data_IF_148403018437
#
_entry.id   IF_148403018437
#
_cell.length_a   1.000
_cell.length_b   1.000
_cell.length_c   1.000
_cell.angle_alpha   90.00
_cell.angle_beta   90.00
_cell.angle_gamma   90.00
#
_symmetry.space_group_name_H-M   'P 1'
#
loop_
_entity.id
_entity.type
_entity.pdbx_description
1 polymer ?
#
# COMPACT_ATOMS: atom_id res chain seq x y z
N UNK A 1 -1.22 20.04 69.60
CA UNK A 1 -2.26 19.53 68.74
C UNK A 1 -2.02 19.82 66.92
N UNK A 2 -1.44 18.96 66.16
CA UNK A 2 -0.76 19.10 65.06
C UNK A 2 -2.36 19.19 64.16
N UNK A 3 -2.05 19.69 62.37
CA UNK A 3 -3.34 18.77 62.05
C UNK A 3 -2.88 17.94 60.84
N UNK A 4 -3.68 16.94 60.78
CA UNK A 4 -3.38 16.49 59.63
C UNK A 4 -2.67 16.91 58.23
N UNK A 5 -1.82 17.17 57.06
CA UNK A 5 -1.58 16.67 56.38
C UNK A 5 -2.32 15.91 55.13
N UNK A 6 -3.16 16.33 54.33
CA UNK A 6 -3.29 15.34 52.83
C UNK A 6 -2.94 14.74 52.43
N UNK A 7 -2.85 13.05 52.48
CA UNK A 7 -1.94 12.43 51.90
C UNK A 7 -2.86 11.45 50.70
N UNK A 8 -2.76 11.35 49.65
CA UNK A 8 -2.99 10.66 48.66
C UNK A 8 -3.95 10.67 47.41
N UNK A 9 -4.02 11.68 46.59
CA UNK A 9 -4.52 11.96 45.60
C UNK A 9 -3.24 11.00 44.52
N UNK A 10 -3.49 9.81 44.30
CA UNK A 10 -2.44 8.69 43.25
C UNK A 10 -3.45 7.58 42.68
N UNK A 11 -4.29 7.94 42.36
CA UNK A 11 -5.23 6.64 41.53
C UNK A 11 -6.14 7.56 40.33
N UNK A 12 -5.31 7.21 39.36
CA UNK A 12 -6.25 7.58 37.83
C UNK A 12 -5.04 7.91 36.61
N UNK A 13 -4.38 6.83 36.60
CA UNK A 13 -3.58 6.47 35.21
C UNK A 13 -3.25 5.14 35.11
N UNK A 14 -4.18 4.46 34.34
CA UNK A 14 -4.20 3.22 33.78
C UNK A 14 -5.31 2.96 33.57
N UNK A 15 -6.39 2.96 32.43
CA UNK A 15 -6.97 2.66 31.84
C UNK A 15 -7.12 3.78 30.43
N UNK A 16 -6.02 3.30 29.57
CA UNK A 16 -6.62 4.29 28.24
C UNK A 16 -5.74 3.39 26.97
N UNK A 17 -5.53 2.23 27.18
CA UNK A 17 -4.88 1.50 26.26
C UNK A 17 -5.41 0.08 26.15
N UNK A 18 -6.77 0.02 25.67
CA UNK A 18 -7.81 -1.07 25.29
C UNK A 18 -8.83 -0.34 23.77
N UNK A 19 -7.80 -0.02 23.51
CA UNK A 19 -9.32 0.65 21.83
C UNK A 19 -8.82 0.43 20.82
N UNK A 20 -7.43 -0.19 20.60
CA UNK A 20 -7.10 -0.38 19.10
C UNK A 20 -6.60 -1.68 18.31
N UNK A 21 -7.35 -2.70 19.36
CA UNK A 21 -7.58 -4.47 18.72
C UNK A 21 -8.88 -4.82 18.51
N UNK A 22 -9.57 -3.83 18.10
CA UNK A 22 -10.93 -4.67 17.58
C UNK A 22 -11.20 -3.58 16.54
N UNK A 23 -11.10 -4.05 15.46
CA UNK A 23 -11.99 -4.00 14.35
C UNK A 23 -11.37 -4.74 13.06
N UNK A 24 -10.36 -5.88 13.25
CA UNK A 24 -9.76 -6.61 11.79
C UNK A 24 -10.78 -7.34 10.81
N UNK A 25 -11.24 -7.82 11.73
CA UNK A 25 -12.88 -8.71 10.86
C UNK A 25 -13.54 -7.89 10.01
N UNK A 26 -14.24 -6.69 10.25
CA UNK A 26 -14.52 -5.98 9.55
C UNK A 26 -13.79 -4.93 8.33
N UNK A 27 -12.04 -5.07 8.86
CA UNK A 27 -11.44 -4.58 7.68
C UNK A 27 -11.00 -5.18 6.88
N UNK A 28 -11.60 -6.63 6.93
CA UNK A 28 -10.62 -8.21 6.77
C UNK A 28 -12.21 -8.16 5.43
N UNK A 29 -13.47 -8.07 6.09
CA UNK A 29 -14.39 -8.20 5.00
C UNK A 29 -14.65 -7.04 4.17
N UNK A 30 -14.33 -5.24 4.59
CA UNK A 30 -14.15 -4.32 3.57
C UNK A 30 -13.06 -4.90 2.55
N UNK A 31 -12.40 -5.14 2.38
CA UNK A 31 -10.49 -5.69 1.73
C UNK A 31 -11.26 -6.28 0.35
N UNK A 32 -11.58 -7.63 0.97
CA UNK A 32 -11.97 -8.53 0.18
C UNK A 32 -13.58 -7.88 -0.38
N UNK A 33 -13.99 -7.58 -0.11
CA UNK A 33 -15.69 -6.74 -0.88
C UNK A 33 -15.11 -5.57 -2.14
N UNK A 34 -14.06 -4.84 -1.73
CA UNK A 34 -13.30 -4.05 -2.54
C UNK A 34 -12.46 -4.84 -3.86
N UNK A 35 -11.90 -5.95 -3.21
CA UNK A 35 -11.21 -7.16 -4.52
C UNK A 35 -12.35 -7.29 -5.55
N UNK A 36 -13.74 -7.17 -4.68
CA UNK A 36 -14.60 -7.99 -5.35
C UNK A 36 -14.96 -6.93 -6.58
N UNK A 37 -15.40 -6.06 -5.64
CA UNK A 37 -15.82 -4.22 -6.37
C UNK A 37 -15.16 -4.05 -7.66
N UNK A 38 -13.53 -3.98 -7.26
CA UNK A 38 -12.79 -3.35 -8.07
C UNK A 38 -12.95 -4.30 -9.45
N UNK A 39 -12.88 -5.94 -9.35
CA UNK A 39 -13.28 -6.95 -10.72
C UNK A 39 -14.20 -5.93 -11.85
N UNK A 40 -15.82 -5.10 -10.97
CA UNK A 40 -16.43 -4.96 -12.19
C UNK A 40 -16.67 -3.42 -12.87
N UNK A 41 -15.31 -2.68 -12.13
CA UNK A 41 -15.55 -1.18 -12.54
C UNK A 41 -14.43 -1.25 -14.09
N UNK A 42 -15.10 -0.85 -14.97
CA UNK A 42 -14.29 -0.43 -15.66
C UNK A 42 -13.99 -1.32 -17.70
N UNK A 43 -14.80 -1.47 -18.57
CA UNK A 43 -14.46 -1.67 -19.57
C UNK A 43 -14.45 -0.33 -20.00
N UNK A 44 -13.29 0.44 -20.17
CA UNK A 44 -13.29 1.65 -21.03
C UNK A 44 -12.66 1.97 -21.92
N UNK A 45 -12.83 1.55 -23.41
CA UNK A 45 -11.77 1.92 -24.56
C UNK A 45 -11.48 3.12 -24.49
N UNK A 46 -10.07 3.40 -24.58
CA UNK A 46 -9.17 4.04 -25.21
C UNK A 46 -9.12 4.59 -26.44
N UNK A 47 -10.12 5.10 -26.64
CA UNK A 47 -10.15 6.15 -28.54
C UNK A 47 -9.49 7.49 -27.99
N UNK A 48 -8.02 7.15 -28.68
CA UNK A 48 -7.42 8.27 -29.04
C UNK A 48 -6.78 8.73 -30.40
N UNK A 49 -7.21 9.56 -30.89
CA UNK A 49 -6.41 9.47 -32.58
C UNK A 49 -4.55 9.47 -32.43
N UNK A 50 -4.40 8.23 -33.10
CA UNK A 50 -3.01 8.14 -34.02
C UNK A 50 -2.46 9.38 -34.68
N UNK A 51 -1.44 9.60 -34.12
CA UNK A 51 -0.49 10.79 -35.16
C UNK A 51 0.77 10.44 -34.58
N UNK A 52 1.59 10.14 -35.52
CA UNK A 52 3.34 10.11 -35.14
C UNK A 52 3.59 9.30 -34.17
N UNK A 53 4.19 7.91 -34.79
CA UNK A 53 4.74 6.65 -34.41
C UNK A 53 6.13 7.08 -34.25
N UNK A 54 7.10 7.73 -33.36
CA UNK A 54 8.77 7.08 -32.62
C UNK A 54 8.18 5.92 -32.11
N UNK A 55 9.22 5.10 -32.76
CA UNK A 55 8.79 3.71 -31.46
C UNK A 55 9.16 4.01 -30.04
N UNK A 56 7.72 4.16 -29.62
CA UNK A 56 7.80 4.51 -28.00
C UNK A 56 8.26 2.69 -27.49
N UNK A 57 9.26 3.40 -26.48
CA UNK A 57 9.57 2.05 -25.87
C UNK A 57 8.25 1.69 -25.15
N UNK A 58 8.36 -0.03 -24.29
CA UNK A 58 7.84 -0.72 -23.27
C UNK A 58 7.33 0.04 -22.41
N UNK A 59 8.55 0.35 -22.18
CA UNK A 59 8.93 1.28 -20.43
C UNK A 59 8.48 3.01 -20.98
N UNK A 60 8.40 3.35 -22.17
CA UNK A 60 7.75 5.00 -21.94
C UNK A 60 6.03 4.26 -21.85
N UNK A 61 6.05 3.79 -22.35
CA UNK A 61 4.17 3.40 -22.59
C UNK A 61 3.50 3.08 -21.19
N UNK A 62 5.22 2.47 -20.68
CA UNK A 62 4.28 2.11 -18.73
C UNK A 62 4.60 3.41 -18.04
N UNK A 63 5.82 3.89 -18.25
CA UNK A 63 5.55 5.55 -17.66
C UNK A 63 4.42 6.56 -17.98
N UNK A 64 3.76 6.52 -18.66
CA UNK A 64 2.44 7.11 -19.29
C UNK A 64 1.57 6.42 -18.36
N UNK A 65 1.11 5.08 -18.45
CA UNK A 65 0.77 4.33 -17.51
C UNK A 65 0.38 5.20 -16.22
N UNK A 66 1.49 4.50 -15.32
CA UNK A 66 1.69 5.40 -13.90
C UNK A 66 1.88 6.43 -13.66
N UNK A 67 2.09 7.58 -14.72
CA UNK A 67 1.59 8.92 -14.27
C UNK A 67 0.64 9.49 -14.14
N UNK A 68 -0.33 9.10 -15.32
CA UNK A 68 -1.62 9.14 -15.32
C UNK A 68 -2.87 8.18 -14.90
N UNK A 69 -2.57 6.70 -14.24
CA UNK A 69 -3.46 6.12 -14.02
C UNK A 69 -2.87 5.36 -12.90
N UNK A 70 -1.62 4.64 -12.51
CA UNK A 70 -1.54 4.50 -11.51
C UNK A 70 -1.36 5.44 -10.19
N UNK A 71 -0.30 6.00 -10.21
CA UNK A 71 -0.23 7.26 -9.47
C UNK A 71 -1.68 7.82 -8.70
N UNK A 72 -2.07 8.28 -9.15
CA UNK A 72 -3.95 8.74 -8.66
C UNK A 72 -4.65 7.50 -8.06
N UNK A 73 -4.54 6.60 -8.44
CA UNK A 73 -5.20 5.49 -8.19
C UNK A 73 -4.45 5.13 -7.05
N UNK A 74 -3.06 4.94 -6.24
CA UNK A 74 -2.67 4.94 -5.41
C UNK A 74 -2.59 5.72 -4.16
N UNK A 75 -3.18 6.86 -4.76
CA UNK A 75 -2.99 8.35 -3.78
C UNK A 75 -4.26 7.83 -3.11
N UNK A 76 -5.33 7.95 -4.31
CA UNK A 76 -6.97 7.49 -3.68
C UNK A 76 -7.20 6.33 -2.73
N UNK A 77 -6.29 5.27 -3.17
CA UNK A 77 -6.32 4.27 -2.08
C UNK A 77 -5.35 4.56 -0.97
N UNK A 78 -4.63 5.24 -0.79
CA UNK A 78 -3.74 5.61 0.20
C UNK A 78 -4.93 6.11 1.09
N UNK A 79 -5.54 7.44 0.46
CA UNK A 79 -6.36 7.96 1.40
C UNK A 79 -7.44 7.13 1.60
N UNK A 80 -8.33 6.29 1.32
CA UNK A 80 -9.38 5.41 1.60
C UNK A 80 -9.08 4.94 2.78
N UNK A 81 -7.77 4.17 2.84
CA UNK A 81 -7.40 3.01 4.25
C UNK A 81 -6.63 4.29 5.35
N UNK A 82 -6.46 5.10 5.16
CA UNK A 82 -5.58 5.82 6.06
C UNK A 82 -6.71 6.22 7.69
N UNK A 83 -7.61 6.11 7.44
CA UNK A 83 -8.95 6.01 8.38
C UNK A 83 -9.13 5.22 9.31
N UNK A 84 -8.71 3.89 8.24
CA UNK A 84 -8.51 2.18 9.28
C UNK A 84 -7.26 2.08 9.51
N UNK A 85 -6.19 2.50 9.91
CA UNK A 85 -5.17 2.64 10.23
C UNK A 85 -4.19 1.92 9.68
N UNK A 86 -4.27 2.05 8.24
CA UNK A 86 -3.31 1.31 7.06
C UNK A 86 -2.60 2.50 6.60
N UNK A 87 -1.22 2.74 6.81
CA UNK A 87 -0.78 3.27 6.17
C UNK A 87 -0.05 2.54 5.04
N UNK A 88 -0.33 3.76 3.56
CA UNK A 88 0.29 3.53 2.14
C UNK A 88 1.03 4.61 1.80
N UNK A 89 2.51 3.85 1.60
CA UNK A 89 2.81 5.20 0.53
C UNK A 89 3.22 4.63 -0.51
N UNK A 90 3.01 5.27 -1.82
CA UNK A 90 3.50 4.87 -3.14
C UNK A 90 4.62 6.32 -3.53
N UNK A 91 5.93 5.70 -4.13
CA UNK A 91 7.07 6.23 -4.34
C UNK A 91 7.11 5.70 -5.99
N UNK A 92 6.80 6.89 -7.05
CA UNK A 92 7.45 6.10 -8.63
C UNK A 92 8.37 7.02 -9.12
N UNK A 93 8.78 7.70 -8.65
CA UNK A 93 9.38 9.25 -8.61
C UNK A 93 10.86 8.90 -9.65
N UNK A 94 11.51 7.89 -9.27
CA UNK A 94 12.49 7.37 -10.09
C UNK A 94 12.06 6.94 -11.22
N UNK A 95 11.25 5.94 -11.01
CA UNK A 95 10.55 5.20 -12.93
C UNK A 95 9.96 6.77 -13.82
N UNK A 96 9.23 7.67 -13.48
CA UNK A 96 8.51 8.62 -13.65
C UNK A 96 9.86 9.54 -14.39
N UNK A 97 11.10 9.56 -13.97
CA UNK A 97 12.45 10.79 -13.78
C UNK A 97 13.08 9.74 -14.58
N UNK A 98 12.76 8.19 -14.75
CA UNK A 98 14.26 8.33 -16.48
C UNK A 98 14.69 7.40 -16.14
N UNK A 99 14.71 6.92 -14.38
CA UNK A 99 15.02 5.47 -13.97
C UNK A 99 13.67 4.33 -14.01
N UNK A 100 13.61 3.44 -13.19
CA UNK A 100 13.64 1.67 -12.86
C UNK A 100 12.66 1.95 -11.48
N UNK A 101 13.32 2.40 -10.88
CA UNK A 101 12.86 2.06 -9.53
C UNK A 101 11.29 2.49 -8.67
N UNK A 102 10.65 1.46 -8.14
CA UNK A 102 9.29 2.07 -7.67
C UNK A 102 8.97 1.47 -6.16
N UNK A 103 8.60 2.25 -5.52
CA UNK A 103 8.60 1.55 -4.13
C UNK A 103 7.18 1.45 -3.43
N UNK A 104 6.58 0.46 -3.00
CA UNK A 104 5.54 0.46 -2.04
C UNK A 104 5.40 0.17 -0.93
N UNK A 105 5.38 1.11 0.20
CA UNK A 105 5.58 0.83 1.57
C UNK A 105 3.74 0.65 2.57
N UNK A 106 3.69 -0.19 2.37
CA UNK A 106 2.34 -0.42 3.89
C UNK A 106 2.78 -0.79 5.10
N UNK A 107 2.03 0.00 5.94
CA UNK A 107 2.10 0.24 7.50
C UNK A 107 0.98 -0.16 7.77
N UNK A 108 0.78 -1.36 8.88
CA UNK A 108 -0.31 -1.38 9.77
C UNK A 108 0.15 -2.33 10.86
N UNK A 109 -0.73 -1.33 12.26
CA UNK A 109 -0.03 -1.27 13.97
C UNK A 109 1.42 -1.44 13.51
N UNK A 110 2.38 -1.87 14.23
CA UNK A 110 3.83 -2.44 14.39
C UNK A 110 4.46 -3.12 13.43
N UNK A 111 3.39 -2.90 12.58
CA UNK A 111 4.17 -3.70 10.78
C UNK A 111 4.39 -3.19 10.29
N UNK A 112 5.18 -2.83 8.90
CA UNK A 112 5.48 -2.30 8.29
C UNK A 112 6.52 -3.33 6.91
N UNK A 113 5.57 -3.32 6.08
CA UNK A 113 6.16 -4.17 4.68
C UNK A 113 6.45 -3.09 3.20
N UNK A 114 7.93 -3.29 2.97
CA UNK A 114 8.46 -2.43 2.03
C UNK A 114 8.77 -3.27 0.93
N UNK A 115 7.99 -3.21 -0.14
CA UNK A 115 8.14 -3.69 -1.85
C UNK A 115 8.92 -2.52 -2.55
N UNK A 116 10.37 -2.74 -2.86
CA UNK A 116 11.05 -2.19 -3.86
C UNK A 116 11.24 -2.60 -5.26
N UNK A 117 10.80 -2.22 -5.99
CA UNK A 117 10.37 -2.84 -7.46
C UNK A 117 11.31 -2.20 -8.04
N UNK A 118 11.56 -2.97 -9.40
CA UNK A 118 12.46 -2.62 -10.92
C UNK A 118 11.53 -3.26 -11.85
N UNK A 119 11.68 -1.63 -12.25
CA UNK A 119 10.80 -1.74 -13.78
C UNK A 119 11.49 -2.68 -14.98
N UNK A 120 11.13 -3.98 -15.72
CA UNK A 120 11.71 -4.00 -16.62
C UNK A 120 10.22 -4.40 -17.76
N UNK A 121 11.30 -4.40 -19.22
CA UNK A 121 10.26 -4.64 -20.32
C UNK A 121 8.83 -5.41 -20.29
N UNK A 122 9.91 -6.85 -19.45
CA UNK A 122 8.62 -7.63 -19.29
C UNK A 122 7.60 -7.86 -18.13
N UNK A 123 8.43 -6.95 -17.15
CA UNK A 123 7.77 -7.18 -15.44
C UNK A 123 8.39 -6.15 -14.77
N UNK A 124 7.54 -6.30 -13.83
CA UNK A 124 7.96 -5.53 -12.76
C UNK A 124 8.39 -6.27 -11.58
N UNK A 125 9.98 -6.48 -11.24
CA UNK A 125 10.32 -7.39 -9.54
C UNK A 125 10.31 -6.72 -8.64
N UNK A 126 9.74 -6.84 -7.62
CA UNK A 126 9.93 -6.30 -6.33
C UNK A 126 10.83 -7.43 -5.20
N UNK A 127 11.38 -6.55 -4.62
CA UNK A 127 12.18 -7.18 -3.37
C UNK A 127 11.36 -6.93 -1.78
N UNK A 128 11.06 -7.80 -1.57
CA UNK A 128 10.04 -7.60 -0.34
C UNK A 128 10.78 -7.40 0.78
N UNK A 129 10.55 -6.37 1.76
CA UNK A 129 11.37 -7.07 3.32
C UNK A 129 10.19 -6.30 4.17
N UNK A 130 9.77 -7.13 5.10
CA UNK A 130 9.05 -7.33 6.49
C UNK A 130 10.07 -6.78 7.96
N UNK A 131 9.54 -5.93 8.20
CA UNK A 131 9.86 -5.04 9.52
C UNK A 131 8.54 -5.10 10.94
N UNK A 132 8.90 -5.58 12.07
CA UNK A 132 7.83 -5.46 13.47
C UNK A 132 8.64 -4.75 13.93
N UNK A 133 7.93 -3.53 14.11
CA UNK A 133 8.85 -2.73 15.36
C UNK A 133 9.65 -1.97 14.65
N UNK A 134 10.75 -1.43 16.01
CA UNK A 134 11.71 -1.08 15.25
C UNK A 134 12.78 -1.57 15.27
N UNK A 135 12.66 -3.07 14.58
CA UNK A 135 13.68 -3.93 14.44
C UNK A 135 13.84 -3.91 13.05
N UNK A 136 15.11 -4.01 12.55
CA UNK A 136 15.70 -4.23 10.98
C UNK A 136 15.06 -5.74 10.47
N UNK A 137 14.21 -5.42 8.81
CA UNK A 137 13.58 -6.22 8.59
C UNK A 137 14.18 -7.30 7.45
N UNK A 138 13.38 -8.53 7.68
CA UNK A 138 14.13 -9.12 6.79
C UNK A 138 13.51 -9.36 5.43
N UNK A 139 14.67 -9.01 4.85
CA UNK A 139 14.45 -9.20 3.05
C UNK A 139 14.63 -10.43 2.87
N UNK A 140 13.33 -10.81 1.35
CA UNK A 140 13.34 -11.75 0.87
C UNK A 140 13.19 -11.54 -0.55
N UNK A 141 12.80 -12.57 -1.55
CA UNK A 141 12.61 -11.74 -2.83
C UNK A 141 11.10 -11.79 -2.71
N UNK A 142 10.61 -11.06 -3.50
CA UNK A 142 9.27 -10.43 -3.14
C UNK A 142 8.63 -11.17 -4.72
N UNK A 143 7.35 -10.74 -4.60
CA UNK A 143 6.59 -11.03 -5.90
C UNK A 143 7.07 -10.28 -7.33
N UNK A 144 6.49 -11.12 -8.35
CA UNK A 144 6.84 -10.07 -9.80
C UNK A 144 5.49 -9.62 -10.51
N UNK A 145 5.17 -8.80 -10.86
CA UNK A 145 4.14 -8.49 -11.55
C UNK A 145 4.13 -8.16 -13.45
N UNK A 146 3.66 -9.02 -14.45
CA UNK A 146 3.60 -8.42 -15.91
C UNK A 146 3.38 -7.43 -15.99
N UNK A 147 4.28 -6.89 -17.17
CA UNK A 147 3.92 -5.31 -17.40
C UNK A 147 3.06 -5.79 -18.76
N UNK A 148 3.18 -6.72 -20.05
CA UNK A 148 2.56 -7.02 -20.99
C UNK A 148 0.90 -6.71 -20.64
N UNK A 149 -0.06 -6.69 -19.13
CA UNK A 149 -1.08 -6.72 -19.00
C UNK A 149 -1.43 -5.93 -17.86
N UNK A 150 -0.74 -5.22 -17.56
CA UNK A 150 -0.30 -4.17 -16.23
C UNK A 150 -1.34 -3.12 -16.99
N UNK A 151 -2.21 -2.85 -15.92
CA UNK A 151 -3.05 -1.84 -15.56
C UNK A 151 -3.11 -1.23 -14.61
N UNK A 152 -3.78 0.25 -14.58
CA UNK A 152 -3.46 0.85 -13.02
C UNK A 152 -4.27 0.22 -11.90
N UNK A 153 -5.75 -0.86 -11.99
CA UNK A 153 -6.52 -1.29 -11.49
C UNK A 153 -5.40 -2.77 -11.16
N UNK A 154 -4.32 -2.92 -12.47
CA UNK A 154 -4.09 -4.71 -11.80
C UNK A 154 -2.75 -4.12 -10.83
N UNK A 155 -2.50 -3.06 -11.05
CA UNK A 155 -1.59 -2.95 -9.97
C UNK A 155 -2.04 -2.41 -8.59
N UNK A 156 -3.72 -1.46 -8.45
CA UNK A 156 -4.26 -1.65 -7.01
C UNK A 156 -3.89 -2.71 -6.39
N UNK A 157 -4.77 -3.65 -7.56
CA UNK A 157 -5.79 -5.04 -6.61
C UNK A 157 -4.12 -5.89 -5.85
N UNK A 158 -2.73 -5.68 -6.63
CA UNK A 158 -2.08 -6.37 -6.30
C UNK A 158 -1.18 -6.07 -5.13
N UNK A 159 -1.31 -4.54 -4.97
CA UNK A 159 -1.13 -4.07 -3.31
C UNK A 159 -1.76 -4.14 -2.38
N UNK A 160 -3.37 -4.05 -2.55
CA UNK A 160 -4.60 -4.96 -1.77
C UNK A 160 -4.57 -5.95 -1.39
N UNK A 161 -3.95 -6.88 -2.15
CA UNK A 161 -3.90 -8.29 -1.41
C UNK A 161 -2.72 -8.06 -0.95
N UNK A 162 -1.20 -7.34 -1.02
CA UNK A 162 -0.19 -7.09 0.31
C UNK A 162 -0.63 -6.67 1.36
N UNK A 163 -1.73 -5.40 1.37
CA UNK A 163 -2.37 -5.09 2.72
C UNK A 163 -3.19 -5.86 3.55
N UNK A 164 -4.11 -6.41 2.80
CA UNK A 164 -5.19 -7.77 3.36
C UNK A 164 -3.89 -9.03 3.44
N UNK A 165 -2.96 -9.62 3.08
CA UNK A 165 -1.86 -10.16 3.29
C UNK A 165 -1.18 -9.39 5.07
N UNK A 166 -1.05 -8.59 5.00
CA UNK A 166 0.06 -7.61 6.64
C UNK A 166 -1.45 -7.75 7.34
N UNK A 167 -2.59 -7.39 7.48
CA UNK A 167 -3.77 -7.30 8.54
C UNK A 167 -3.70 -8.57 8.80
N UNK A 168 -3.84 -9.68 7.55
CA UNK A 168 -4.71 -10.68 8.70
C UNK A 168 -3.20 -11.42 9.75
N UNK A 169 -2.41 -10.97 8.67
CA UNK A 169 -0.87 -11.60 9.84
C UNK A 169 -1.24 -10.92 10.91
N UNK A 170 -1.43 -9.58 11.27
CA UNK A 170 -2.01 -9.08 12.35
C UNK A 170 -2.92 -9.12 13.29
N UNK A 171 -3.84 -9.60 12.25
CA UNK A 171 -5.26 -9.87 13.19
C UNK A 171 -4.97 -11.70 14.25
N UNK A 172 -3.66 -12.33 13.66
CA UNK A 172 -3.38 -13.87 14.85
C UNK A 172 -2.65 -12.91 15.80
#
# INVERSE_FOLDING_TARGET
MPRPMDRGMLHQRGQALKSAAGDTAGLENTLDSLLSENCRRNETPLDAPLEETAKKSVIDSLRDLFGQEVVPQMIELAERYRDKGVGLRFDASDFLGGGRGISVETTYGERRVVLEGTVMPDKIAFARTNYVGNVGGTMASGPSLRTGQLTAKGFADFVLEHIIALVRTNAR
#
